data_IF_800244628606
#
_entry.id   IF_800244628606
#
_cell.length_a   1.000
_cell.length_b   1.000
_cell.length_c   1.000
_cell.angle_alpha   90.00
_cell.angle_beta   90.00
_cell.angle_gamma   90.00
#
_symmetry.space_group_name_H-M   'P 1'
#
loop_
_entity.id
_entity.type
_entity.pdbx_description
1 polymer ?
#
# COMPACT_ATOMS: atom_id res chain seq x y z
N UNK A 1 9.13 -16.40 -11.93
CA UNK A 1 7.79 -15.97 -10.90
C UNK A 1 6.64 -16.09 -12.16
N UNK A 2 5.42 -16.73 -11.59
CA UNK A 2 4.77 -17.25 -12.79
C UNK A 2 4.08 -15.40 -13.75
N UNK A 3 3.70 -14.74 -12.88
CA UNK A 3 3.15 -13.23 -13.79
C UNK A 3 4.05 -13.34 -14.94
N UNK A 4 5.36 -12.95 -14.43
CA UNK A 4 6.31 -12.79 -15.75
C UNK A 4 6.20 -13.63 -16.87
N UNK A 5 6.22 -14.93 -16.29
CA UNK A 5 6.52 -16.08 -17.26
C UNK A 5 4.87 -16.13 -18.41
N UNK A 6 3.57 -15.75 -17.57
CA UNK A 6 2.88 -15.62 -18.62
C UNK A 6 2.40 -14.27 -19.29
N UNK A 7 2.92 -13.72 -19.18
CA UNK A 7 2.62 -12.01 -19.06
C UNK A 7 4.03 -11.44 -19.83
N UNK A 8 4.67 -12.31 -20.91
CA UNK A 8 5.90 -11.91 -21.21
C UNK A 8 5.94 -9.41 -21.88
N UNK A 9 4.47 -9.60 -22.55
CA UNK A 9 4.38 -7.74 -22.36
C UNK A 9 3.95 -6.82 -21.58
N UNK A 10 4.24 -7.55 -20.16
CA UNK A 10 4.13 -6.72 -18.79
C UNK A 10 5.33 -5.77 -18.70
N UNK A 11 4.56 -4.17 -18.61
CA UNK A 11 5.39 -3.12 -18.79
C UNK A 11 5.35 -2.51 -17.43
N UNK A 12 4.26 -2.99 -16.91
CA UNK A 12 4.22 -2.40 -14.85
C UNK A 12 3.57 -3.38 -13.99
N UNK A 13 3.93 -3.21 -12.98
CA UNK A 13 3.14 -4.25 -12.11
C UNK A 13 3.08 -3.07 -10.92
N UNK A 14 1.93 -3.35 -10.41
CA UNK A 14 1.15 -2.63 -9.46
C UNK A 14 1.23 -4.09 -7.65
N UNK A 15 1.87 -3.63 -6.76
CA UNK A 15 1.12 -4.43 -5.61
C UNK A 15 0.31 -4.05 -4.83
N UNK A 16 -0.27 -5.40 -4.15
CA UNK A 16 -1.35 -4.90 -3.06
C UNK A 16 -0.63 -3.88 -1.87
N UNK A 17 0.41 -4.54 -1.47
CA UNK A 17 1.81 -4.06 -0.33
C UNK A 17 2.87 -4.18 -0.67
N UNK A 18 3.79 -3.52 0.01
CA UNK A 18 4.82 -3.14 0.03
C UNK A 18 6.11 -4.33 0.06
N UNK A 19 5.57 -4.94 1.16
CA UNK A 19 6.20 -6.61 1.18
C UNK A 19 6.03 -7.35 -0.44
N UNK A 20 5.05 -7.08 -0.78
CA UNK A 20 4.34 -7.59 -2.59
C UNK A 20 5.40 -7.21 -3.26
N UNK A 21 5.65 -5.99 -3.14
CA UNK A 21 6.73 -5.17 -3.92
C UNK A 21 7.97 -5.20 -4.22
N UNK A 22 8.19 -5.83 -2.57
CA UNK A 22 9.62 -6.58 -2.42
C UNK A 22 10.10 -7.60 -2.97
N UNK A 23 9.06 -8.49 -3.18
CA UNK A 23 9.32 -9.23 -4.01
C UNK A 23 8.73 -9.61 -5.14
N UNK A 24 8.19 -8.49 -6.15
CA UNK A 24 8.26 -8.57 -7.24
C UNK A 24 9.54 -7.49 -7.80
N UNK A 25 10.29 -6.74 -6.62
CA UNK A 25 11.35 -6.08 -7.05
C UNK A 25 12.65 -7.58 -7.00
N UNK A 26 12.66 -8.02 -6.34
CA UNK A 26 13.97 -9.43 -6.28
C UNK A 26 13.41 -10.20 -7.11
N UNK A 27 12.47 -10.69 -7.94
CA UNK A 27 12.14 -11.60 -9.21
C UNK A 27 12.61 -10.78 -10.39
N UNK A 28 12.56 -9.19 -10.53
CA UNK A 28 13.05 -8.63 -11.76
C UNK A 28 14.40 -8.39 -11.46
N UNK A 29 15.29 -8.54 -10.46
CA UNK A 29 16.27 -8.22 -10.34
C UNK A 29 17.08 -9.63 -10.70
N UNK A 30 16.74 -10.65 -10.54
CA UNK A 30 16.86 -12.00 -10.27
C UNK A 30 16.62 -12.83 -11.62
N UNK A 31 15.86 -11.75 -12.72
CA UNK A 31 16.12 -12.19 -13.85
C UNK A 31 16.85 -11.36 -15.12
N UNK A 32 17.05 -10.29 -14.46
CA UNK A 32 17.98 -9.31 -15.14
C UNK A 32 17.26 -8.16 -15.42
N UNK A 33 16.21 -7.76 -15.33
CA UNK A 33 14.65 -7.09 -15.92
C UNK A 33 15.23 -5.75 -15.20
N UNK A 34 15.23 -4.85 -16.33
CA UNK A 34 15.54 -3.33 -15.68
C UNK A 34 14.12 -2.62 -14.81
N UNK A 35 14.63 -1.93 -14.12
CA UNK A 35 13.18 -1.20 -13.24
C UNK A 35 13.47 -0.17 -13.36
N UNK A 36 13.05 1.51 -13.56
CA UNK A 36 12.15 1.47 -14.20
C UNK A 36 11.98 1.11 -15.89
N UNK A 37 13.32 0.76 -16.41
CA UNK A 37 13.41 0.59 -17.70
C UNK A 37 12.33 -0.02 -18.39
N UNK A 38 12.37 -1.20 -18.20
CA UNK A 38 11.67 -2.50 -18.56
C UNK A 38 10.37 -2.39 -17.95
N UNK A 39 10.44 -2.62 -16.69
CA UNK A 39 9.31 -2.96 -15.98
C UNK A 39 9.07 -1.76 -14.50
N UNK A 40 8.01 -0.98 -14.57
CA UNK A 40 7.71 -0.07 -13.37
C UNK A 40 7.08 -0.89 -12.30
N UNK A 41 7.25 -0.39 -10.91
CA UNK A 41 6.77 -1.28 -10.50
C UNK A 41 6.44 -0.05 -8.73
N UNK A 42 4.66 -0.22 -8.14
CA UNK A 42 4.34 0.49 -7.26
C UNK A 42 3.30 -0.70 -6.18
N UNK A 43 3.41 0.10 -5.26
CA UNK A 43 2.66 -0.59 -3.91
C UNK A 43 1.34 0.32 -3.43
N UNK A 44 0.09 -0.12 -3.27
CA UNK A 44 -1.06 0.31 -3.04
C UNK A 44 -0.80 0.50 -1.61
N UNK A 45 -0.20 -0.07 -0.70
CA UNK A 45 -0.12 0.17 0.20
C UNK A 45 1.09 0.58 1.19
N UNK A 46 1.52 1.88 0.65
CA UNK A 46 3.27 1.99 1.56
C UNK A 46 3.15 2.61 2.23
N UNK A 47 4.18 2.52 3.27
CA UNK A 47 4.38 2.82 5.00
C UNK A 47 5.96 3.13 5.00
N UNK A 48 6.68 3.96 4.31
CA UNK A 48 7.54 4.12 4.27
C UNK A 48 8.84 2.95 3.80
N UNK A 49 8.30 1.78 3.60
CA UNK A 49 9.38 0.48 3.71
C UNK A 49 9.97 0.66 1.90
N UNK A 50 8.75 1.27 1.12
CA UNK A 50 9.53 1.49 -0.24
C UNK A 50 10.70 2.41 -0.36
N UNK A 51 10.66 3.81 0.51
CA UNK A 51 12.16 4.62 0.28
C UNK A 51 12.99 3.77 1.00
N UNK A 52 13.35 2.63 1.44
CA UNK A 52 14.37 2.22 2.73
C UNK A 52 14.90 1.32 1.65
N UNK A 53 14.20 0.90 0.25
CA UNK A 53 15.04 -0.16 -0.71
C UNK A 53 15.74 0.31 -1.23
N UNK A 54 16.57 -0.34 -1.86
CA UNK A 54 18.25 -0.62 -2.43
C UNK A 54 17.64 0.33 -3.83
N UNK A 55 16.79 -0.05 -4.65
CA UNK A 55 15.75 1.07 -5.45
C UNK A 55 14.43 1.19 -4.98
N UNK A 56 14.01 2.66 -4.97
CA UNK A 56 13.01 2.93 -4.07
C UNK A 56 11.83 3.00 -4.56
N UNK A 57 10.58 2.32 -3.86
CA UNK A 57 9.60 2.04 -4.47
C UNK A 57 8.78 3.30 -4.71
N UNK A 58 8.17 3.24 -5.24
CA UNK A 58 6.59 4.33 -5.81
C UNK A 58 5.65 3.39 -5.16
N UNK A 59 4.91 4.23 -3.97
CA UNK A 59 3.78 3.84 -3.34
C UNK A 59 3.02 4.80 -3.03
N UNK A 60 1.35 4.57 -2.75
CA UNK A 60 0.37 4.86 -2.60
C UNK A 60 0.49 4.91 -1.13
N UNK A 61 0.61 5.99 -0.01
CA UNK A 61 0.81 5.59 1.13
C UNK A 61 -0.26 6.28 1.76
N UNK A 62 -1.00 5.64 3.04
CA UNK A 62 -1.78 5.69 3.50
C UNK A 62 -1.51 6.30 4.54
N UNK A 63 -2.67 6.90 5.43
CA UNK A 63 -2.26 7.61 6.93
C UNK A 63 -2.81 6.25 7.85
N UNK A 64 -2.07 5.72 7.82
CA UNK A 64 -2.50 4.12 9.12
C UNK A 64 -2.39 4.69 10.34
N UNK A 65 -1.64 5.71 11.06
CA UNK A 65 -1.75 6.06 11.91
C UNK A 65 -3.43 7.23 12.50
N UNK A 66 -3.57 7.43 11.84
CA UNK A 66 -4.33 8.58 11.52
C UNK A 66 -5.65 7.80 11.64
N UNK A 67 -5.86 6.81 10.65
CA UNK A 67 -6.84 5.70 10.70
C UNK A 67 -7.46 4.98 11.69
N UNK A 68 -5.80 4.07 12.43
CA UNK A 68 -6.30 3.91 13.63
C UNK A 68 -6.40 4.70 14.74
N UNK A 69 -6.14 5.75 15.14
CA UNK A 69 -6.61 6.85 15.83
C UNK A 69 -8.05 7.23 16.07
N UNK A 70 -8.69 7.30 14.73
CA UNK A 70 -9.71 7.54 14.50
C UNK A 70 -10.68 6.49 14.51
N UNK A 71 -10.21 5.05 14.35
CA UNK A 71 -11.42 4.16 14.62
C UNK A 71 -10.98 3.42 16.24
N UNK A 72 -9.81 3.54 16.47
CA UNK A 72 -10.15 3.50 18.34
C UNK A 72 -11.37 4.71 19.19
N UNK A 73 -11.45 5.40 18.70
CA UNK A 73 -12.54 7.30 19.07
C UNK A 73 -13.90 6.81 18.88
N UNK A 74 -14.10 6.19 18.00
CA UNK A 74 -14.90 5.85 16.95
C UNK A 74 -15.53 4.49 17.78
N UNK A 75 -15.12 3.35 18.33
CA UNK A 75 -15.13 2.18 18.83
C UNK A 75 -15.52 2.85 20.28
N UNK A 76 -14.36 3.39 21.09
CA UNK A 76 -14.83 3.87 22.14
C UNK A 76 -16.21 4.44 22.28
N UNK A 77 -16.22 5.69 21.32
CA UNK A 77 -18.10 6.26 21.28
C UNK A 77 -19.13 5.37 21.52
N UNK A 78 -18.69 4.59 20.59
CA UNK A 78 -19.73 3.41 20.15
C UNK A 78 -20.42 2.38 21.61
N UNK A 79 -18.64 2.00 22.00
CA UNK A 79 -18.73 1.60 23.54
C UNK A 79 -20.07 2.46 24.23
N UNK A 80 -19.41 3.76 24.63
CA UNK A 80 -19.85 4.50 25.06
C UNK A 80 -21.18 4.49 25.38
N UNK A 81 -22.16 5.03 24.02
CA UNK A 81 -23.26 5.25 23.58
C UNK A 81 -23.82 3.97 23.86
N UNK A 82 -23.28 2.57 23.62
CA UNK A 82 -24.44 1.29 23.77
C UNK A 82 -24.70 1.14 25.52
N UNK A 83 -23.23 1.76 26.28
CA UNK A 83 -24.19 1.74 27.64
C UNK A 83 -24.38 2.52 28.75
N UNK A 84 -24.66 3.73 28.01
CA UNK A 84 -25.72 4.72 27.92
C UNK A 84 -27.17 4.41 27.31
N UNK A 85 -27.40 3.22 26.95
CA UNK A 85 -28.83 2.96 25.98
C UNK A 85 -28.93 3.48 24.59
N UNK A 86 -27.99 4.41 24.03
CA UNK A 86 -28.24 5.61 23.20
C UNK A 86 -28.05 4.33 21.94
N UNK A 87 -28.65 5.12 20.50
CA UNK A 87 -28.40 4.44 19.39
C UNK A 87 -27.46 5.31 18.95
N UNK A 88 -26.74 3.51 17.91
CA UNK A 88 -25.74 4.44 17.24
C UNK A 88 -26.00 3.98 15.97
N UNK A 89 -25.43 4.93 15.16
CA UNK A 89 -25.82 4.49 13.29
C UNK A 89 -24.17 4.65 13.04
N UNK A 90 -23.98 3.53 11.62
CA UNK A 90 -22.81 3.43 11.19
C UNK A 90 -22.33 4.89 10.65
N UNK A 91 -20.94 4.70 10.55
CA UNK A 91 -20.15 5.79 10.55
C UNK A 91 -18.97 6.01 9.35
N UNK A 92 -19.30 6.35 7.92
CA UNK A 92 -18.10 5.76 7.36
C UNK A 92 -16.97 7.02 6.74
N UNK A 93 -16.00 6.91 7.05
CA UNK A 93 -14.76 7.84 7.30
C UNK A 93 -13.87 7.42 5.65
N UNK A 94 -13.63 8.60 5.43
CA UNK A 94 -12.63 8.19 4.42
C UNK A 94 -11.15 9.29 4.42
N UNK A 95 -10.13 8.56 4.26
CA UNK A 95 -8.98 9.40 4.38
C UNK A 95 -8.44 9.60 3.31
N UNK A 96 -7.57 11.15 2.80
CA UNK A 96 -6.52 11.22 1.66
C UNK A 96 -5.55 9.89 1.94
N UNK A 97 -4.97 9.43 0.87
CA UNK A 97 -3.67 8.71 0.45
C UNK A 97 -2.66 10.05 -0.52
N UNK A 98 -1.47 9.02 -0.19
CA UNK A 98 -0.84 10.36 -0.96
C UNK A 98 0.02 9.15 -1.68
N UNK A 99 0.69 9.63 -3.01
CA UNK A 99 0.84 9.46 -3.53
C UNK A 99 2.78 9.50 -3.81
N UNK A 100 3.24 8.81 -3.38
CA UNK A 100 5.06 9.03 -2.93
C UNK A 100 5.67 8.72 -4.75
N UNK A 101 6.11 9.59 -5.36
CA UNK A 101 7.39 8.80 -6.44
C UNK A 101 8.52 8.29 -5.84
N UNK A 102 8.86 7.50 -6.23
CA UNK A 102 10.54 7.26 -6.00
C UNK A 102 10.88 6.37 -7.51
N UNK A 103 12.14 5.59 -7.74
CA UNK A 103 12.86 5.45 -8.42
C UNK A 103 12.16 4.79 -9.33
N UNK A 104 11.31 3.40 -8.82
CA UNK A 104 10.78 2.23 -9.44
C UNK A 104 9.50 2.64 -10.46
N UNK A 105 9.43 4.07 -10.84
CA UNK A 105 8.43 4.29 -11.98
C UNK A 105 8.70 5.43 -12.58
#
# INVERSE_FOLDING_TARGET
>A
MQLLDENPELDAIIAALDIHGLGVIRALKDRGIEMPGQIKVMSLTGHHLGGMLQTSMTSLEIPARQMGEKAAQMLISDIEAAAAGKPNSPVHISFPHTLVEREST
#
